data_IF_831230785722
#
_entry.id   IF_831230785722
#
_cell.length_a   1.000
_cell.length_b   1.000
_cell.length_c   1.000
_cell.angle_alpha   90.00
_cell.angle_beta   90.00
_cell.angle_gamma   90.00
#
_symmetry.space_group_name_H-M   'P 1'
#
loop_
_entity.id
_entity.type
_entity.pdbx_description
1 polymer ?
#
# COMPACT_ATOMS: atom_id res chain seq x y z
N UNK A 1 -23.27 -14.67 -12.18
CA UNK A 1 -21.88 -13.96 -12.47
C UNK A 1 -21.21 -13.84 -10.99
N UNK A 2 -20.36 -14.26 -10.52
CA UNK A 2 -19.94 -13.50 -9.51
C UNK A 2 -17.90 -12.81 -9.90
N UNK A 3 -17.52 -11.73 -9.14
CA UNK A 3 -17.00 -11.27 -9.63
C UNK A 3 -16.12 -11.31 -8.78
N UNK A 4 -13.96 -11.77 -8.78
CA UNK A 4 -13.25 -11.32 -7.80
C UNK A 4 -11.88 -10.00 -8.08
N UNK A 5 -12.28 -9.48 -8.77
CA UNK A 5 -11.80 -8.11 -9.02
C UNK A 5 -12.58 -7.23 -9.24
N UNK A 6 -12.68 -5.98 -8.66
CA UNK A 6 -13.24 -4.33 -8.94
C UNK A 6 -12.11 -3.80 -9.19
N UNK A 7 -11.85 -2.60 -10.26
CA UNK A 7 -11.62 -1.55 -10.44
C UNK A 7 -12.34 -0.26 -10.96
N UNK A 8 -12.55 0.34 -9.91
CA UNK A 8 -13.16 1.51 -9.93
C UNK A 8 -12.52 3.07 -10.52
N UNK A 9 -13.12 3.20 -11.46
CA UNK A 9 -11.93 4.64 -11.80
C UNK A 9 -11.68 6.14 -11.00
N UNK A 10 -11.19 6.57 -11.23
CA UNK A 10 -10.91 7.96 -10.63
C UNK A 10 -12.30 8.98 -10.39
N UNK A 11 -12.48 9.43 -9.78
CA UNK A 11 -13.77 10.40 -9.90
C UNK A 11 -15.24 9.73 -10.55
N UNK A 12 -14.98 8.57 -10.03
CA UNK A 12 -16.06 7.81 -10.21
C UNK A 12 -17.46 8.22 -9.15
N UNK A 13 -18.62 8.34 -9.96
CA UNK A 13 -19.67 8.81 -9.33
C UNK A 13 -20.89 7.79 -9.26
N UNK A 14 -20.90 6.43 -9.51
CA UNK A 14 -21.88 5.85 -9.76
C UNK A 14 -22.27 4.92 -8.58
N UNK A 15 -23.04 4.93 -7.97
CA UNK A 15 -23.89 3.75 -6.15
C UNK A 15 -23.99 2.80 -7.64
N UNK A 16 -22.62 1.81 -7.41
CA UNK A 16 -22.67 0.40 -7.64
C UNK A 16 -23.42 -0.51 -7.07
N UNK A 17 -23.52 -0.21 -5.24
CA UNK A 17 -24.31 -0.91 -4.53
C UNK A 17 -25.87 -0.92 -4.85
N UNK A 18 -26.69 -0.39 -5.58
CA UNK A 18 -27.94 0.47 -6.11
C UNK A 18 -28.02 -0.39 -6.87
N UNK A 19 -27.12 -1.46 -7.80
CA UNK A 19 -27.06 -1.97 -8.99
C UNK A 19 -27.85 -3.43 -8.75
N UNK A 20 -29.18 -3.38 -9.30
CA UNK A 20 -29.82 -4.99 -9.08
C UNK A 20 -28.67 -6.26 -8.99
N UNK A 21 -28.70 -6.94 -7.95
CA UNK A 21 -28.02 -7.73 -8.30
C UNK A 21 -26.30 -7.63 -7.44
N UNK A 22 -26.25 -6.78 -7.48
CA UNK A 22 -24.95 -6.20 -7.14
C UNK A 22 -24.32 -7.03 -5.29
N UNK A 23 -24.71 -7.09 -5.11
CA UNK A 23 -24.37 -7.41 -3.77
C UNK A 23 -23.92 -9.33 -4.17
N UNK A 24 -24.58 -9.59 -4.73
CA UNK A 24 -24.50 -11.05 -5.18
C UNK A 24 -23.15 -11.27 -6.16
N UNK A 25 -23.50 -9.91 -7.20
CA UNK A 25 -21.92 -10.23 -8.29
C UNK A 25 -20.49 -10.03 -7.58
N UNK A 26 -20.88 -9.35 -6.08
CA UNK A 26 -19.23 -8.79 -5.82
C UNK A 26 -19.18 -9.66 -4.34
N UNK A 27 -19.95 -10.76 -4.17
CA UNK A 27 -19.76 -11.52 -2.48
C UNK A 27 -18.32 -12.18 -2.76
N UNK A 28 -17.93 -12.26 -3.66
CA UNK A 28 -16.49 -12.71 -3.60
C UNK A 28 -15.56 -12.36 -3.73
N UNK A 29 -15.51 -10.52 -3.72
CA UNK A 29 -14.77 -9.37 -4.04
C UNK A 29 -13.20 -9.95 -3.40
N UNK A 30 -12.34 -10.27 -3.97
CA UNK A 30 -11.13 -10.49 -3.28
C UNK A 30 -10.32 -8.95 -3.59
N UNK A 31 -9.88 -8.61 -4.15
CA UNK A 31 -9.82 -7.50 -4.77
C UNK A 31 -10.26 -6.48 -4.94
N UNK A 32 -10.14 -5.14 -4.77
CA UNK A 32 -10.52 -3.69 -4.85
C UNK A 32 -9.59 -2.49 -5.10
N UNK A 33 -9.61 -1.73 -6.20
CA UNK A 33 -8.89 -0.52 -6.59
C UNK A 33 -9.62 0.55 -7.04
N UNK A 34 -9.73 1.54 -5.54
CA UNK A 34 -10.23 2.72 -5.95
C UNK A 34 -9.61 3.80 -5.99
N UNK A 35 -9.85 5.31 -5.94
CA UNK A 35 -9.65 6.41 -5.82
C UNK A 35 -9.91 6.93 -4.43
N UNK A 36 -9.46 7.07 -3.25
CA UNK A 36 -9.65 8.01 -2.13
C UNK A 36 -10.77 9.29 -2.53
N UNK A 37 -10.71 9.87 -3.72
CA UNK A 37 -11.08 10.98 -4.22
C UNK A 37 -12.95 10.84 -4.94
N UNK A 38 -13.03 9.45 -4.87
CA UNK A 38 -14.14 9.18 -5.38
C UNK A 38 -15.43 9.66 -3.66
N UNK A 39 -16.67 9.79 -4.95
CA UNK A 39 -17.69 10.58 -3.81
C UNK A 39 -18.46 9.65 -3.05
N UNK A 40 -18.90 10.54 -1.71
CA UNK A 40 -19.04 9.16 -0.47
C UNK A 40 -20.15 8.43 -0.81
N UNK A 41 -21.38 8.58 -1.52
CA UNK A 41 -22.15 6.80 -2.29
C UNK A 41 -21.51 6.24 -3.02
N UNK A 42 -20.29 6.36 -3.39
CA UNK A 42 -19.30 5.61 -3.84
C UNK A 42 -18.65 4.44 -2.98
N UNK A 43 -18.05 5.53 -2.17
CA UNK A 43 -17.01 4.50 -1.01
C UNK A 43 -18.30 3.71 -0.32
N UNK A 44 -18.80 4.61 0.56
CA UNK A 44 -20.86 3.84 1.12
C UNK A 44 -20.94 3.01 0.33
N UNK A 45 -21.06 2.95 -0.68
CA UNK A 45 -21.80 1.31 -1.34
C UNK A 45 -20.64 0.57 -1.73
N UNK A 46 -19.13 0.70 -2.02
CA UNK A 46 -18.26 0.11 -1.43
C UNK A 46 -17.98 -0.61 -0.01
N UNK A 47 -17.66 0.13 0.36
CA UNK A 47 -18.33 -0.56 1.86
C UNK A 47 -19.34 -1.76 2.42
N UNK A 48 -20.14 -1.51 1.93
CA UNK A 48 -21.11 -2.19 1.99
C UNK A 48 -21.01 -3.72 0.95
N UNK A 49 -20.33 -3.57 0.00
CA UNK A 49 -20.50 -4.72 -1.01
C UNK A 49 -19.01 -5.60 -0.88
N UNK A 50 -17.90 -4.85 0.02
CA UNK A 50 -16.57 -5.25 0.01
C UNK A 50 -16.06 -6.12 1.06
N UNK A 51 -16.88 -6.87 1.73
CA UNK A 51 -16.57 -7.66 2.92
C UNK A 51 -15.73 -9.02 3.08
N UNK A 52 -15.63 -9.23 1.81
CA UNK A 52 -14.62 -10.26 0.91
C UNK A 52 -13.42 -9.93 0.57
N UNK A 53 -13.38 -8.64 0.62
CA UNK A 53 -12.04 -7.93 0.14
C UNK A 53 -11.01 -8.45 0.85
N UNK A 54 -9.66 -8.42 -0.01
CA UNK A 54 -8.31 -9.50 0.98
C UNK A 54 -7.25 -8.49 0.40
N UNK A 55 -7.37 -7.66 -0.38
CA UNK A 55 -6.36 -6.48 -0.92
C UNK A 55 -7.06 -5.48 -1.62
N UNK A 56 -6.61 -4.45 -0.82
CA UNK A 56 -6.99 -3.17 -1.82
C UNK A 56 -5.83 -2.42 -2.67
N UNK A 57 -6.10 -1.52 -3.29
CA UNK A 57 -5.58 -0.94 -4.04
C UNK A 57 -5.75 0.66 -4.02
N UNK A 58 -5.46 1.62 -3.37
CA UNK A 58 -5.73 3.38 -2.86
C UNK A 58 -5.04 3.84 -4.24
N UNK A 59 -5.59 4.54 -5.03
CA UNK A 59 -5.33 5.61 -6.03
C UNK A 59 -5.39 7.00 -4.70
N UNK A 60 -4.43 7.39 -3.81
CA UNK A 60 -4.34 8.31 -3.45
C UNK A 60 -4.66 9.77 -3.46
N UNK A 61 -5.60 10.83 -4.09
CA UNK A 61 -5.61 11.61 -4.43
C UNK A 61 -4.54 12.59 -4.12
N UNK A 62 -4.21 14.22 -4.44
CA UNK A 62 -3.72 15.21 -4.51
C UNK A 62 -4.56 16.32 -2.95
N UNK A 63 -5.71 16.14 -3.36
CA UNK A 63 -6.77 16.83 -2.76
C UNK A 63 -8.10 16.00 -2.54
N UNK A 64 -8.75 16.66 -1.85
CA UNK A 64 -10.04 16.27 -2.03
C UNK A 64 -10.18 14.67 -1.83
N UNK A 65 -9.48 14.09 -0.72
CA UNK A 65 -9.56 12.64 -0.23
C UNK A 65 -10.42 12.72 0.72
N UNK A 66 -11.13 12.01 -0.01
CA UNK A 66 -12.83 11.89 1.07
C UNK A 66 -12.17 10.12 2.47
N UNK A 67 -12.71 11.11 3.19
CA UNK A 67 -12.43 9.99 4.74
C UNK A 67 -13.54 8.76 4.72
N UNK A 68 -14.62 8.70 4.03
CA UNK A 68 -15.39 7.66 4.23
C UNK A 68 -14.75 6.22 3.43
N UNK A 69 -13.62 6.54 2.98
CA UNK A 69 -12.31 5.52 2.59
C UNK A 69 -12.25 4.33 3.67
N UNK A 70 -11.96 5.25 4.61
CA UNK A 70 -11.89 4.86 6.15
C UNK A 70 -12.63 3.24 6.76
N UNK A 71 -14.04 3.99 6.46
CA UNK A 71 -15.42 2.97 6.89
C UNK A 71 -14.99 1.56 5.53
N UNK A 72 -14.11 1.61 4.19
CA UNK A 72 -14.41 0.58 3.25
C UNK A 72 -13.16 -0.34 4.13
N UNK A 73 -12.23 0.22 5.02
CA UNK A 73 -11.29 -0.40 5.50
C UNK A 73 -11.86 -0.98 7.23
N UNK A 74 -12.46 -0.81 7.52
CA UNK A 74 -12.93 -1.07 8.79
C UNK A 74 -13.26 -2.30 8.70
N UNK A 75 -14.55 -1.92 7.30
CA UNK A 75 -15.19 -3.09 7.56
C UNK A 75 -14.89 -4.16 6.72
N UNK A 76 -13.85 -3.93 5.60
CA UNK A 76 -13.22 -5.21 5.65
C UNK A 76 -12.74 -6.54 7.00
N UNK A 77 -12.88 -7.94 6.27
CA UNK A 77 -13.09 -8.28 8.10
C UNK A 77 -11.51 -8.46 7.92
N UNK A 78 -10.62 -8.56 6.99
CA UNK A 78 -9.10 -8.93 7.27
C UNK A 78 -8.33 -8.69 5.46
N UNK A 79 -7.37 -7.65 5.67
CA UNK A 79 -6.42 -7.46 4.70
C UNK A 79 -5.46 -7.76 4.60
N UNK A 80 -4.86 -8.77 3.82
CA UNK A 80 -3.54 -8.84 3.59
C UNK A 80 -2.89 -9.01 2.57
N UNK A 81 -3.54 -7.44 1.63
CA UNK A 81 -2.32 -6.61 1.04
C UNK A 81 -2.82 -5.22 0.60
N UNK A 82 -2.11 -4.34 0.77
CA UNK A 82 -2.67 -2.62 0.43
C UNK A 82 -1.38 -2.16 -0.39
N UNK A 83 -2.06 -1.55 -1.32
CA UNK A 83 -1.07 -0.94 -2.11
C UNK A 83 -1.59 0.55 -2.01
N UNK A 84 -0.15 1.82 -2.50
CA UNK A 84 -0.79 3.27 -1.96
C UNK A 84 -0.24 3.47 -3.36
N UNK A 85 -0.96 4.17 -4.72
CA UNK A 85 -0.56 4.57 -5.74
C UNK A 85 -0.80 6.03 -5.63
N UNK A 86 -0.20 6.98 -6.04
CA UNK A 86 0.14 8.53 -6.16
C UNK A 86 -0.69 8.70 -7.73
N UNK A 87 -1.31 9.52 -7.41
CA UNK A 87 -2.37 10.35 -8.81
C UNK A 87 -1.19 12.16 -8.96
N UNK A 88 -0.06 11.60 -9.67
CA UNK A 88 0.65 12.26 -10.61
C UNK A 88 1.97 12.61 -9.28
N UNK A 89 2.49 13.65 -9.44
CA UNK A 89 3.80 14.27 -8.68
C UNK A 89 3.60 15.20 -7.45
N UNK A 90 2.72 15.55 -6.74
CA UNK A 90 2.29 16.45 -6.07
C UNK A 90 2.57 15.82 -4.83
N UNK A 91 2.40 17.14 -3.63
CA UNK A 91 2.61 17.29 -2.21
C UNK A 91 1.43 16.05 -1.42
N UNK A 92 1.51 15.46 -0.80
CA UNK A 92 0.78 14.69 -0.25
C UNK A 92 -0.10 15.37 0.91
N UNK A 93 -1.44 14.92 0.93
CA UNK A 93 -2.45 15.71 1.71
C UNK A 93 -2.03 14.86 3.37
N UNK A 94 -0.75 15.34 4.12
CA UNK A 94 -0.20 14.54 5.19
C UNK A 94 -1.30 14.44 6.43
N UNK A 95 -1.89 15.03 6.77
CA UNK A 95 -3.25 15.56 7.25
C UNK A 95 -4.17 13.53 6.79
N UNK A 96 -4.75 13.56 5.79
CA UNK A 96 -5.72 12.55 4.93
C UNK A 96 -4.67 11.04 5.56
N UNK A 97 -3.85 11.08 4.77
CA UNK A 97 -2.70 10.26 4.89
C UNK A 97 -2.29 9.65 5.98
N UNK A 98 -1.78 10.40 7.06
CA UNK A 98 -2.14 9.64 8.93
C UNK A 98 -3.22 9.34 9.00
N UNK A 99 -4.49 9.97 9.15
CA UNK A 99 -5.70 9.20 9.44
C UNK A 99 -6.35 7.95 8.60
N UNK A 100 -5.65 7.94 7.09
CA UNK A 100 -5.66 6.84 6.66
C UNK A 100 -4.99 5.40 6.75
N UNK A 101 -3.87 5.93 7.14
CA UNK A 101 -2.51 5.07 7.87
C UNK A 101 -3.13 4.24 9.63
N UNK A 102 -3.91 5.76 9.73
CA UNK A 102 -3.98 4.97 11.27
C UNK A 102 -5.44 3.82 11.19
N UNK A 103 -6.01 3.79 10.43
CA UNK A 103 -7.25 3.02 9.79
C UNK A 103 -7.29 1.98 9.60
N UNK A 104 -5.16 1.65 8.83
CA UNK A 104 -4.87 0.27 8.73
C UNK A 104 -4.68 -0.40 10.34
N UNK A 105 -4.48 -0.20 10.97
CA UNK A 105 -3.80 -0.23 12.19
C UNK A 105 -4.86 -1.64 12.85
N UNK A 106 -5.63 -1.53 12.53
CA UNK A 106 -7.04 -2.69 12.81
C UNK A 106 -6.53 -4.08 12.12
N UNK A 107 -5.93 -4.45 11.14
CA UNK A 107 -5.62 -4.96 9.52
C UNK A 107 -3.40 -5.49 10.28
N UNK A 108 -2.86 -4.85 11.05
CA UNK A 108 -1.54 -4.65 11.25
C UNK A 108 -0.63 -5.93 11.11
N UNK A 109 -1.71 -6.78 11.56
CA UNK A 109 -1.16 -8.10 11.72
C UNK A 109 -1.30 -9.10 10.72
N UNK A 110 -2.43 -8.39 10.00
CA UNK A 110 -3.00 -9.94 8.63
C UNK A 110 -2.20 -9.53 7.31
N UNK A 111 -1.69 -7.77 7.79
CA UNK A 111 -0.85 -7.36 6.39
C UNK A 111 0.36 -8.28 5.53
N UNK A 112 -0.10 -8.97 4.53
CA UNK A 112 1.59 -9.57 4.25
C UNK A 112 2.39 -8.79 2.90
N UNK A 113 1.22 -8.17 1.90
CA UNK A 113 1.70 -7.14 0.77
C UNK A 113 1.47 -6.10 1.12
N UNK A 114 2.76 -5.53 0.88
CA UNK A 114 2.53 -3.90 0.57
C UNK A 114 3.02 -3.12 -0.16
N UNK A 115 2.65 -2.09 -0.95
CA UNK A 115 3.31 -1.69 -2.23
C UNK A 115 2.59 -0.10 -2.14
N UNK A 116 4.21 0.82 -2.10
CA UNK A 116 4.06 2.48 -2.48
C UNK A 116 4.51 2.97 -3.38
N UNK A 117 3.73 3.58 -4.38
CA UNK A 117 4.38 4.97 -4.87
C UNK A 117 4.03 6.08 -4.42
N UNK A 118 3.32 6.04 -3.48
CA UNK A 118 3.09 7.45 -2.76
C UNK A 118 4.37 7.65 -0.85
N UNK A 119 4.47 8.22 -0.41
CA UNK A 119 5.42 8.34 0.75
C UNK A 119 4.06 8.24 1.59
N UNK A 120 3.96 7.00 2.67
CA UNK A 120 3.50 7.22 3.72
C UNK A 120 3.72 8.67 4.61
N UNK A 121 2.79 9.03 5.89
CA UNK A 121 2.90 10.08 6.31
C UNK A 121 3.50 9.69 7.88
N UNK A 122 3.23 8.38 8.06
CA UNK A 122 3.65 8.03 9.55
C UNK A 122 4.50 6.82 9.05
N UNK A 123 5.04 5.96 10.67
CA UNK A 123 5.59 4.70 9.96
C UNK A 123 5.02 3.59 10.30
N UNK A 124 3.56 3.53 9.49
CA UNK A 124 2.88 2.75 8.87
C UNK A 124 3.50 1.21 8.15
N UNK A 125 4.84 1.09 7.58
CA UNK A 125 5.31 -0.04 7.57
C UNK A 125 5.64 -0.31 8.78
N UNK A 126 5.95 -0.03 9.95
CA UNK A 126 6.56 -0.74 11.45
C UNK A 126 5.46 -1.57 11.81
N UNK A 127 4.61 -1.32 11.69
CA UNK A 127 3.07 -2.05 12.12
C UNK A 127 2.79 -3.28 11.81
N UNK A 128 3.24 -3.59 10.29
CA UNK A 128 3.34 -4.76 9.46
C UNK A 128 3.98 -5.59 9.99
N UNK A 129 4.15 -6.15 10.92
CA UNK A 129 5.09 -7.11 11.52
C UNK A 129 5.49 -8.43 10.81
N UNK A 130 3.99 -8.81 10.04
CA UNK A 130 4.28 -10.31 9.42
C UNK A 130 4.52 -9.80 7.72
N UNK A 131 4.59 -8.74 7.56
CA UNK A 131 5.09 -8.19 6.06
C UNK A 131 5.94 -9.05 5.49
N UNK A 132 5.74 -9.97 4.64
CA UNK A 132 6.19 -10.51 3.40
C UNK A 132 6.79 -10.36 2.06
N UNK A 133 6.02 -8.71 1.93
CA UNK A 133 6.30 -8.51 0.22
C UNK A 133 6.25 -7.37 0.66
N UNK A 134 8.10 -6.45 0.33
CA UNK A 134 7.44 -5.09 -0.06
C UNK A 134 8.04 -4.21 -1.35
N UNK A 135 6.94 -3.49 -1.89
CA UNK A 135 7.24 -2.92 -2.81
C UNK A 135 7.38 -1.26 -2.45
N UNK A 136 8.88 -1.21 -3.38
CA UNK A 136 8.95 0.52 -3.04
C UNK A 136 9.24 1.29 -4.37
N UNK A 137 8.64 2.00 -4.32
CA UNK A 137 8.54 3.29 -6.23
C UNK A 137 9.19 4.80 -5.27
N UNK A 138 10.14 5.37 -5.53
CA UNK A 138 10.20 6.44 -4.70
C UNK A 138 10.94 7.47 -5.94
N UNK A 139 9.88 7.24 -7.14
CA UNK A 139 10.11 7.81 -8.25
C UNK A 139 9.34 9.26 -8.13
N UNK A 140 10.36 10.42 -7.91
CA UNK A 140 10.00 11.68 -7.40
C UNK A 140 9.09 11.99 -6.04
N UNK A 141 9.77 11.20 -4.99
CA UNK A 141 9.68 11.24 -3.54
C UNK A 141 10.93 12.10 -2.94
N UNK A 142 10.61 13.29 -2.48
CA UNK A 142 11.83 13.70 -1.69
C UNK A 142 12.05 13.19 -0.39
N UNK A 143 11.72 12.58 0.28
CA UNK A 143 12.01 12.11 1.53
C UNK A 143 11.71 10.56 1.84
N UNK A 144 11.70 9.98 0.67
CA UNK A 144 11.23 8.46 0.85
C UNK A 144 12.32 7.53 2.22
N UNK A 145 13.33 8.31 3.42
CA UNK A 145 13.94 7.28 4.42
C UNK A 145 13.50 7.75 5.59
N UNK A 146 12.50 8.72 5.71
CA UNK A 146 11.84 8.75 6.89
C UNK A 146 10.84 7.49 7.40
N UNK A 147 9.93 7.22 6.47
CA UNK A 147 9.27 6.02 6.20
C UNK A 147 10.04 4.63 6.53
N UNK A 148 11.14 4.36 6.50
CA UNK A 148 11.80 3.47 6.12
C UNK A 148 13.27 3.09 7.23
N UNK A 149 13.16 4.28 8.07
CA UNK A 149 14.50 4.19 9.35
C UNK A 149 14.00 3.58 10.32
N UNK A 150 15.06 2.30 10.43
CA UNK A 150 14.97 1.30 11.59
C UNK A 150 13.65 0.39 11.70
N UNK A 151 13.17 0.32 10.09
CA UNK A 151 12.29 -0.99 9.99
C UNK A 151 12.74 -2.52 10.28
N UNK A 152 12.18 -2.92 11.18
CA UNK A 152 12.48 -4.61 11.55
C UNK A 152 11.45 -5.48 10.69
N UNK A 153 11.76 -6.11 9.94
CA UNK A 153 11.11 -6.82 8.54
C UNK A 153 11.30 -8.10 8.69
N UNK A 154 11.04 -8.91 10.11
CA UNK A 154 11.72 -9.78 10.34
C UNK A 154 10.97 -11.15 9.31
N UNK A 155 9.72 -11.48 8.58
CA UNK A 155 9.39 -12.11 8.12
C UNK A 155 9.44 -12.01 6.28
N UNK A 156 10.49 -10.84 6.33
CA UNK A 156 10.72 -10.53 4.92
C UNK A 156 11.40 -11.49 3.63
N UNK A 157 10.24 -11.72 2.77
CA UNK A 157 10.61 -12.63 1.64
C UNK A 157 10.91 -11.80 0.32
N UNK A 158 10.09 -10.85 -0.26
CA UNK A 158 10.57 -10.19 -1.25
C UNK A 158 10.55 -8.77 -1.01
N UNK A 159 11.75 -8.06 -1.53
CA UNK A 159 12.04 -6.71 -1.41
C UNK A 159 12.06 -6.03 -3.10
N UNK A 160 11.14 -5.42 -3.62
CA UNK A 160 11.59 -4.87 -4.56
C UNK A 160 11.64 -3.27 -4.59
N UNK A 161 12.21 -2.92 -5.33
CA UNK A 161 13.11 -1.16 -5.24
C UNK A 161 13.01 -0.52 -6.33
N UNK A 162 12.31 0.76 -6.37
CA UNK A 162 12.90 1.54 -7.62
C UNK A 162 13.26 3.20 -6.93
N UNK A 163 14.40 3.37 -7.62
CA UNK A 163 14.69 4.86 -6.92
C UNK A 163 14.60 4.71 -5.40
N UNK A 164 14.96 3.63 -4.64
CA UNK A 164 15.31 3.84 -3.47
C UNK A 164 17.02 4.04 -3.32
N UNK A 165 17.32 5.12 -2.87
CA UNK A 165 18.88 5.12 -2.13
C UNK A 165 19.64 4.05 -1.54
N UNK A 166 21.02 3.13 -2.21
CA UNK A 166 21.31 1.93 -1.61
C UNK A 166 21.64 1.85 -0.30
N UNK A 167 22.20 2.49 0.12
CA UNK A 167 22.48 3.00 2.09
C UNK A 167 20.81 2.74 2.87
N UNK A 168 19.95 3.18 2.19
CA UNK A 168 18.67 2.46 2.68
C UNK A 168 18.46 1.13 2.57
N UNK A 169 18.49 1.26 1.34
CA UNK A 169 18.11 -1.17 0.89
C UNK A 169 18.96 -1.47 1.80
N UNK A 170 20.24 -1.15 1.97
CA UNK A 170 21.77 -2.08 2.95
C UNK A 170 20.89 -2.04 4.35
N UNK A 171 20.54 -1.09 5.01
CA UNK A 171 20.22 -1.10 6.08
C UNK A 171 18.84 -1.95 6.09
N UNK A 172 17.47 -1.32 5.16
CA UNK A 172 16.63 -2.67 5.52
C UNK A 172 17.07 -4.14 5.19
N UNK A 173 18.17 -4.65 4.32
CA UNK A 173 18.28 -6.10 3.90
C UNK A 173 18.88 -6.53 5.35
N UNK A 174 19.54 -5.76 6.39
CA UNK A 174 20.31 -5.77 7.28
C UNK A 174 19.40 -6.51 8.75
N UNK A 175 18.37 -5.49 8.62
CA UNK A 175 17.13 -5.68 9.40
C UNK A 175 16.38 -6.95 9.32
N UNK A 176 16.24 -8.03 8.14
CA UNK A 176 15.56 -8.91 8.15
C UNK A 176 16.33 -9.69 8.82
N UNK A 177 15.25 -11.26 8.90
CA UNK A 177 16.07 -12.14 9.52
C UNK A 177 16.33 -13.06 9.07
N UNK A 178 17.03 -13.32 7.67
CA UNK A 178 17.92 -13.86 6.62
C UNK A 178 16.74 -14.81 5.55
N UNK A 179 15.19 -14.41 5.74
CA UNK A 179 14.25 -15.43 4.75
C UNK A 179 14.26 -14.34 3.73
N UNK A 180 14.82 -13.17 3.29
CA UNK A 180 14.90 -12.41 1.86
C UNK A 180 15.27 -14.02 0.55
N UNK A 181 14.48 -14.49 -0.08
CA UNK A 181 14.54 -15.21 -1.21
C UNK A 181 14.17 -13.99 -2.94
N UNK A 182 13.98 -12.54 -2.74
CA UNK A 182 13.36 -11.83 -3.87
C UNK A 182 14.36 -10.68 -3.69
N UNK A 183 15.62 -9.97 -4.00
CA UNK A 183 15.65 -8.40 -4.13
C UNK A 183 15.45 -8.17 -5.49
N UNK A 184 14.70 -7.15 -5.83
CA UNK A 184 14.84 -6.57 -7.08
C UNK A 184 15.18 -5.26 -6.72
N UNK A 185 16.06 -4.79 -7.63
CA UNK A 185 16.52 -3.03 -7.18
C UNK A 185 16.32 -2.59 -8.98
N UNK A 186 15.95 -1.25 -9.35
CA UNK A 186 15.36 -0.82 -10.19
C UNK A 186 16.04 0.53 -10.17
N UNK A 187 16.80 1.38 -11.02
CA UNK A 187 16.90 3.01 -11.12
C UNK A 187 17.39 3.48 -9.73
N UNK A 188 18.44 2.72 -8.93
CA UNK A 188 18.78 3.15 -7.68
C UNK A 188 20.47 4.23 -8.40
N UNK A 189 20.39 4.90 -7.85
CA UNK A 189 22.02 5.38 -8.53
C UNK A 189 22.76 4.74 -7.05
N UNK A 190 23.69 4.14 -7.83
CA UNK A 190 24.91 3.62 -7.40
C UNK A 190 26.51 3.87 -7.87
N UNK A 191 27.58 3.86 -6.82
CA UNK A 191 28.89 3.75 -7.05
C UNK A 191 29.65 2.72 -6.23
N UNK A 192 31.16 2.29 -6.36
CA UNK A 192 31.56 1.25 -5.98
C UNK A 192 31.75 1.20 -3.79
N UNK A 193 31.13 1.87 -3.74
CA UNK A 193 31.10 2.09 -2.35
C UNK A 193 29.89 1.17 -1.76
N UNK A 194 28.46 1.87 -2.77
CA UNK A 194 27.27 1.18 -2.68
C UNK A 194 27.29 0.32 -3.13
N UNK A 195 27.67 -0.05 -4.05
CA UNK A 195 27.67 -1.82 -4.45
C UNK A 195 28.11 -2.48 -3.29
N UNK A 196 29.22 -2.19 -2.49
CA UNK A 196 30.12 -3.15 -1.67
C UNK A 196 28.89 -3.08 -0.32
N UNK A 197 28.37 -2.41 -0.07
CA UNK A 197 27.53 -2.01 0.90
C UNK A 197 26.21 -2.65 0.72
N UNK A 198 25.93 -2.89 -0.09
CA UNK A 198 24.56 -4.01 -0.62
C UNK A 198 24.78 -4.96 -0.44
N UNK A 199 25.99 -5.26 -1.59
CA UNK A 199 26.38 -6.67 -1.47
C UNK A 199 26.53 -7.42 0.22
N UNK A 200 27.52 -6.29 0.82
CA UNK A 200 27.73 -6.91 2.55
C UNK A 200 26.47 -7.04 3.22
N UNK A 201 25.17 -6.63 2.60
CA UNK A 201 23.62 -6.29 3.55
C UNK A 201 23.27 -7.96 3.28
N UNK A 202 23.51 -8.44 2.00
CA UNK A 202 22.80 -9.88 1.60
C UNK A 202 23.48 -10.86 2.08
N UNK A 203 24.73 -10.66 1.98
CA UNK A 203 25.58 -11.72 2.95
C UNK A 203 25.24 -11.85 4.46
#
# INVERSE_FOLDING_TARGET
MRLTHLYVPYQFDHQIHLISGAKLCFSELEFLSCCTCNGDGVLIGLAEICNSVKELELVIGNDNNNHEITKLIKTTKRLFGIRFLANGNSMNDESFCKILEESLIIHANSIRYFKMTKQPATKIISSFVNLNRLELNAIGLKNVTTCLDNLSLPFLQILKARCIPINVLASLIKNTSGYLIEIKIDYASHDEINNRNIIQAIY
#
